data_IF_585289344186
#
_entry.id   IF_585289344186
#
_cell.length_a   1.000
_cell.length_b   1.000
_cell.length_c   1.000
_cell.angle_alpha   90.00
_cell.angle_beta   90.00
_cell.angle_gamma   90.00
#
_symmetry.space_group_name_H-M   'P 1'
#
loop_
_entity.id
_entity.type
_entity.pdbx_description
1 polymer ?
#
# COMPACT_ATOMS: atom_id res chain seq x y z
N UNK A 1 25.15 -8.21 6.00
CA UNK A 1 24.65 -8.23 4.78
C UNK A 1 25.01 -7.26 4.11
N UNK A 2 25.25 -6.74 2.86
CA UNK A 2 25.85 -5.56 1.82
C UNK A 2 25.07 -6.01 0.85
N UNK A 3 23.36 -5.25 0.55
CA UNK A 3 22.79 -5.48 -0.39
C UNK A 3 22.43 -3.97 -0.51
N UNK A 4 22.69 -3.21 -1.61
CA UNK A 4 22.72 -2.38 -2.45
C UNK A 4 20.96 -2.09 -1.89
N UNK A 5 20.35 -0.35 -1.76
CA UNK A 5 19.19 -0.47 -1.67
C UNK A 5 18.02 -0.23 -2.93
N UNK A 6 17.37 -0.90 -2.78
CA UNK A 6 16.07 -0.77 -4.03
C UNK A 6 15.27 0.12 -3.47
N UNK A 7 15.43 1.86 -4.89
CA UNK A 7 14.66 2.00 -4.57
C UNK A 7 13.03 1.70 -5.46
N UNK A 8 12.06 2.35 -4.62
CA UNK A 8 10.70 2.13 -5.02
C UNK A 8 10.59 3.31 -6.50
N UNK A 9 10.70 3.07 -7.52
CA UNK A 9 10.46 3.81 -8.84
C UNK A 9 9.06 2.86 -9.76
N UNK A 10 8.02 3.63 -10.20
CA UNK A 10 7.10 2.46 -10.69
C UNK A 10 7.91 2.96 -12.24
N UNK A 11 7.14 1.97 -12.68
CA UNK A 11 7.56 1.45 -14.35
C UNK A 11 7.24 3.37 -15.20
N UNK A 12 6.06 3.62 -14.68
CA UNK A 12 6.02 5.56 -14.83
C UNK A 12 6.89 6.21 -14.62
N UNK A 13 8.08 5.89 -13.96
CA UNK A 13 8.41 6.97 -13.65
C UNK A 13 8.54 8.04 -12.21
N UNK A 14 7.66 7.01 -11.24
CA UNK A 14 7.08 7.91 -10.30
C UNK A 14 7.71 7.27 -8.87
N UNK A 15 8.05 8.41 -7.52
CA UNK A 15 8.39 7.72 -6.55
C UNK A 15 7.78 8.40 -5.61
N UNK A 16 7.25 7.78 -4.81
CA UNK A 16 5.88 8.17 -3.68
C UNK A 16 6.57 8.36 -2.79
N UNK A 17 6.60 9.66 -2.13
CA UNK A 17 7.02 9.99 -0.17
C UNK A 17 6.26 9.47 0.66
N UNK A 18 7.07 9.05 1.92
CA UNK A 18 6.59 9.70 3.13
C UNK A 18 5.72 8.23 4.03
N UNK A 19 6.09 8.27 4.89
CA UNK A 19 5.41 7.06 5.53
C UNK A 19 5.05 5.86 5.30
N UNK A 20 5.65 5.13 5.28
CA UNK A 20 5.86 3.71 4.04
C UNK A 20 5.37 2.98 5.27
N UNK A 21 3.88 2.04 4.52
CA UNK A 21 3.64 0.81 5.06
C UNK A 21 3.47 -0.41 4.29
N UNK A 22 3.83 -1.66 4.65
CA UNK A 22 4.03 -2.63 3.57
C UNK A 22 3.23 -3.69 4.55
N UNK A 23 2.59 -4.72 3.56
CA UNK A 23 2.67 -6.37 3.67
C UNK A 23 2.70 -7.44 2.15
N UNK A 24 2.97 -8.19 2.32
CA UNK A 24 2.86 -9.42 1.36
C UNK A 24 2.19 -10.50 1.69
N UNK A 25 1.10 -10.61 0.13
CA UNK A 25 0.33 -11.50 0.07
C UNK A 25 0.71 -12.64 -0.97
N UNK A 26 0.88 -13.74 -0.68
CA UNK A 26 0.99 -14.63 -1.31
C UNK A 26 -0.47 -15.61 -2.12
N UNK A 27 -0.65 -14.48 -3.44
CA UNK A 27 -1.54 -14.63 -4.24
C UNK A 27 -1.42 -16.18 -5.19
N UNK A 28 -2.67 -17.19 -5.15
CA UNK A 28 -3.11 -18.01 -5.67
C UNK A 28 -2.13 -18.30 -7.34
N UNK A 29 -1.03 -19.08 -7.27
CA UNK A 29 -0.31 -19.94 -8.21
C UNK A 29 1.01 -19.11 -8.37
N UNK A 30 1.03 -17.94 -7.50
CA UNK A 30 2.75 -17.54 -7.84
C UNK A 30 3.14 -17.98 -6.69
N UNK A 31 4.51 -18.03 -6.87
CA UNK A 31 5.97 -18.24 -6.29
C UNK A 31 6.20 -17.19 -5.14
N UNK A 32 6.25 -16.08 -5.81
CA UNK A 32 6.74 -15.00 -5.33
C UNK A 32 6.44 -14.01 -4.42
N UNK A 33 4.93 -13.82 -4.17
CA UNK A 33 3.83 -13.50 -3.84
C UNK A 33 3.85 -11.81 -4.25
N UNK A 34 3.63 -11.14 -3.74
CA UNK A 34 3.23 -9.42 -4.14
C UNK A 34 3.37 -8.86 -2.50
N UNK A 35 4.30 -7.70 -2.69
CA UNK A 35 4.53 -6.93 -2.01
C UNK A 35 3.80 -5.49 -2.35
N UNK A 36 2.72 -5.29 -0.98
CA UNK A 36 2.02 -4.25 -1.65
C UNK A 36 2.61 -3.10 -0.58
N UNK A 37 2.19 -2.09 -1.10
CA UNK A 37 3.26 -1.10 -0.27
C UNK A 37 2.21 0.07 -0.20
N UNK A 38 1.74 0.94 1.10
CA UNK A 38 1.26 2.35 1.25
C UNK A 38 2.38 3.61 1.26
N UNK A 39 1.63 4.23 0.96
CA UNK A 39 2.47 5.80 1.17
C UNK A 39 1.44 7.01 1.55
N UNK A 40 2.11 7.83 2.12
CA UNK A 40 1.29 9.10 2.28
C UNK A 40 1.34 9.93 1.51
N UNK A 41 1.85 10.15 0.16
CA UNK A 41 2.01 11.01 -1.03
C UNK A 41 0.77 10.76 -1.41
N UNK A 42 0.50 9.65 -1.94
CA UNK A 42 -0.58 8.85 -2.92
C UNK A 42 -1.61 8.14 -2.36
N UNK A 43 -3.03 7.87 -3.31
CA UNK A 43 -4.00 7.46 -2.64
C UNK A 43 -3.55 5.91 -3.20
N UNK A 44 -2.85 5.77 -3.95
CA UNK A 44 -2.84 4.57 -4.74
C UNK A 44 -2.21 3.60 -3.85
N UNK A 45 -1.50 2.07 -3.93
CA UNK A 45 -0.83 1.22 -3.97
C UNK A 45 0.13 1.11 -4.40
N UNK A 46 1.29 1.01 -3.85
CA UNK A 46 2.50 0.27 -4.76
C UNK A 46 2.58 -1.07 -4.87
N UNK A 47 2.90 -1.80 -5.83
CA UNK A 47 2.58 -3.31 -5.83
C UNK A 47 4.12 -3.88 -6.61
N UNK A 48 4.64 -4.61 -6.22
CA UNK A 48 5.70 -5.62 -6.58
C UNK A 48 5.44 -6.89 -6.35
N UNK A 49 5.44 -7.86 -7.69
CA UNK A 49 5.38 -9.25 -7.86
C UNK A 49 6.76 -9.93 -8.27
N UNK A 50 7.99 -9.19 -8.13
CA UNK A 50 8.82 -10.12 -8.48
C UNK A 50 10.02 -9.66 -7.43
N UNK A 51 10.01 -9.39 -6.40
CA UNK A 51 11.10 -8.93 -5.02
C UNK A 51 11.02 -7.69 -5.37
N UNK A 52 10.62 -6.95 -5.28
CA UNK A 52 10.81 -5.33 -5.73
C UNK A 52 11.64 -4.85 -6.71
N UNK A 53 11.99 -5.87 -7.67
CA UNK A 53 12.50 -5.39 -8.73
C UNK A 53 11.53 -4.34 -9.99
N UNK A 54 10.37 -4.83 -9.98
CA UNK A 54 9.75 -3.62 -10.59
C UNK A 54 8.35 -3.03 -9.90
N UNK A 55 8.40 -2.10 -10.15
CA UNK A 55 6.53 -1.62 -9.52
C UNK A 55 5.61 -1.17 -9.92
N UNK A 56 4.88 -1.27 -9.61
CA UNK A 56 3.15 -0.68 -10.66
C UNK A 56 2.35 -0.24 -9.43
N UNK A 57 1.56 0.55 -10.17
CA UNK A 57 0.38 1.13 -9.24
C UNK A 57 -1.24 0.01 -9.19
N UNK A 58 -1.92 0.03 -7.96
CA UNK A 58 -3.14 -0.13 -8.07
C UNK A 58 -4.03 0.73 -6.87
N UNK A 59 -5.35 1.50 -8.11
CA UNK A 59 -5.81 2.19 -7.30
C UNK A 59 -7.15 1.04 -6.65
N UNK A 60 -7.78 1.26 -5.41
CA UNK A 60 -8.72 0.65 -4.57
C UNK A 60 -9.97 2.20 -3.94
N UNK A 61 -9.35 3.08 -4.31
CA UNK A 61 -10.71 4.15 -4.04
C UNK A 61 -10.63 4.48 -2.40
N UNK A 62 -9.27 4.41 -2.22
CA UNK A 62 -8.72 4.21 -0.31
C UNK A 62 -8.58 5.69 -0.21
N UNK A 63 -9.00 6.63 0.72
CA UNK A 63 -8.36 7.80 0.56
C UNK A 63 -6.76 7.39 1.79
N UNK A 64 -5.71 8.55 1.51
CA UNK A 64 -4.43 8.48 1.97
C UNK A 64 -4.38 9.12 3.16
N UNK A 65 -3.25 8.99 3.76
CA UNK A 65 -2.88 9.71 4.83
C UNK A 65 -0.92 9.12 5.58
N UNK A 66 -1.04 9.58 6.54
CA UNK A 66 0.11 9.49 7.61
C UNK A 66 0.37 7.93 8.54
N UNK A 67 1.07 7.33 7.51
CA UNK A 67 1.39 6.03 7.94
C UNK A 67 0.10 5.13 7.57
N UNK A 68 -0.82 5.15 6.08
CA UNK A 68 -1.50 4.54 6.32
C UNK A 68 -1.63 3.02 6.49
N UNK A 69 -2.29 1.97 7.22
CA UNK A 69 -2.13 1.03 8.01
C UNK A 69 -2.79 0.25 7.14
N UNK A 70 -1.70 -1.44 6.98
CA UNK A 70 -2.53 -2.30 6.12
C UNK A 70 -2.58 -3.66 6.70
N UNK A 71 -3.38 -4.34 7.06
CA UNK A 71 -3.56 -5.71 7.38
C UNK A 71 -4.52 -6.53 6.11
N UNK A 72 -3.56 -7.45 6.52
CA UNK A 72 -4.38 -8.66 5.15
C UNK A 72 -5.06 -10.10 6.48
N UNK A 73 -6.18 -9.87 6.10
CA UNK A 73 -6.78 -10.94 7.26
C UNK A 73 -7.59 -11.78 6.46
N UNK A 74 -8.31 -12.76 7.19
CA UNK A 74 -8.76 -14.02 6.05
C UNK A 74 -10.55 -13.91 6.90
N UNK A 75 -11.32 -13.50 5.66
CA UNK A 75 -12.88 -12.72 6.00
C UNK A 75 -13.55 -14.72 5.20
N UNK A 76 -13.91 -15.24 6.27
CA UNK A 76 -14.57 -16.68 5.82
C UNK A 76 -13.65 -17.40 4.49
N UNK A 77 -12.70 -17.75 4.64
CA UNK A 77 -11.79 -18.66 3.77
C UNK A 77 -11.20 -16.75 2.05
N UNK A 78 -11.85 -16.01 2.15
CA UNK A 78 -11.17 -14.95 1.64
C UNK A 78 -10.49 -13.86 2.41
N UNK A 79 -8.98 -13.62 1.39
CA UNK A 79 -8.26 -13.14 1.99
C UNK A 79 -8.46 -11.59 1.61
N UNK A 80 -8.44 -10.69 2.30
CA UNK A 80 -8.85 -9.12 2.00
C UNK A 80 -7.76 -8.04 2.18
N UNK A 81 -7.67 -7.16 2.34
CA UNK A 81 -6.98 -6.05 2.45
C UNK A 81 -7.77 -5.03 3.48
N UNK A 82 -7.43 -5.01 4.55
CA UNK A 82 -8.20 -3.53 5.36
C UNK A 82 -7.24 -2.54 5.64
N UNK A 83 -7.88 -1.53 5.19
CA UNK A 83 -6.41 -0.20 5.10
C UNK A 83 -7.46 0.60 6.22
N UNK A 84 -6.62 1.37 6.58
CA UNK A 84 -6.82 2.39 7.95
C UNK A 84 -5.99 3.84 7.77
N UNK A 85 -6.20 4.79 7.67
CA UNK A 85 -5.77 5.99 7.27
C UNK A 85 -6.47 6.99 9.31
N UNK A 86 -5.55 7.79 9.44
CA UNK A 86 -5.91 8.70 10.42
C UNK A 86 -5.98 10.51 9.69
N UNK A 87 -5.88 10.45 8.74
CA UNK A 87 -5.43 11.78 7.85
C UNK A 87 -4.04 12.13 8.30
N UNK A 88 -3.56 13.05 7.82
CA UNK A 88 -2.42 13.92 8.17
C UNK A 88 -1.81 14.52 9.40
N UNK A 89 -0.58 14.81 10.08
CA UNK A 89 -0.01 15.98 10.57
C UNK A 89 -0.15 17.46 10.15
N UNK A 90 -0.24 18.31 11.17
CA UNK A 90 -0.32 19.59 10.79
C UNK A 90 -1.46 19.74 10.52
N UNK A 91 -2.24 19.17 10.43
CA UNK A 91 -3.69 19.32 10.00
C UNK A 91 -4.09 20.50 10.88
N UNK A 92 -4.54 21.56 10.45
CA UNK A 92 -5.14 22.56 11.14
C UNK A 92 -5.63 23.82 10.52
N UNK A 93 -6.87 24.58 10.57
CA UNK A 93 -7.92 25.46 10.09
C UNK A 93 -8.43 24.83 8.81
N UNK A 94 -8.94 24.41 7.79
CA UNK A 94 -9.65 24.24 6.30
C UNK A 94 -9.65 22.72 6.06
N UNK A 95 -8.78 21.77 6.90
CA UNK A 95 -8.51 20.67 6.37
C UNK A 95 -9.19 20.03 7.85
N UNK A 96 -9.69 18.73 7.68
CA UNK A 96 -10.03 17.65 8.74
C UNK A 96 -9.97 16.35 8.70
N UNK A 97 -9.07 16.00 9.87
CA UNK A 97 -8.94 14.37 9.62
C UNK A 97 -9.82 13.78 10.03
N UNK A 98 -9.94 12.30 9.58
CA UNK A 98 -11.31 11.40 9.58
C UNK A 98 -10.14 9.93 10.42
N UNK A 99 -10.75 9.66 10.96
CA UNK A 99 -10.23 7.90 10.85
C UNK A 99 -11.42 7.47 9.82
N UNK A 100 -10.44 7.05 9.01
CA UNK A 100 -11.04 6.38 7.29
C UNK A 100 -10.50 4.76 7.45
N UNK A 101 -11.43 4.11 7.10
CA UNK A 101 -10.95 2.57 6.94
C UNK A 101 -11.90 1.87 5.60
N UNK A 102 -11.83 1.20 5.11
CA UNK A 102 -12.22 0.17 3.56
C UNK A 102 -11.47 -0.87 3.70
N UNK A 103 -12.00 -2.18 3.23
CA UNK A 103 -11.96 -3.61 3.24
C UNK A 103 -11.99 -3.51 1.35
N UNK A 104 -10.68 -3.82 0.95
CA UNK A 104 -10.90 -3.82 -0.73
C UNK A 104 -10.23 -5.45 -1.12
N UNK A 105 -10.68 -5.71 -2.07
CA UNK A 105 -10.29 -7.46 -2.73
C UNK A 105 -8.75 -7.49 -2.67
N UNK A 106 -8.10 -8.49 -3.46
CA UNK A 106 -7.13 -8.49 -3.57
C UNK A 106 -7.19 -8.40 -4.80
N UNK A 107 -7.83 -8.45 -5.82
CA UNK A 107 -7.60 -8.41 -7.07
C UNK A 107 -6.79 -7.28 -7.63
N UNK A 108 -5.67 -7.60 -8.77
CA UNK A 108 -5.06 -6.45 -9.25
C UNK A 108 -3.56 -6.00 -8.48
N UNK A 109 -3.96 -6.41 -7.13
CA UNK A 109 -2.09 -7.14 -6.37
C UNK A 109 -1.63 -8.17 -6.64
#
# INVERSE_FOLDING_TARGET
>A
MNVADITLTTTSGHTPGGSPYSVWYQYPGSTSGSIIVSTNSDTVFFVSKDNAQTWTTVDKGQYTGQSRHLMLFNDNGVQRLHVVTGGFYGCSGSCYNYISNGVSDLSGF
#
